data_IF_821865948941
#
_entry.id   IF_821865948941
#
_cell.length_a   1.000
_cell.length_b   1.000
_cell.length_c   1.000
_cell.angle_alpha   90.00
_cell.angle_beta   90.00
_cell.angle_gamma   90.00
#
_symmetry.space_group_name_H-M   'P 1'
#
loop_
_entity.id
_entity.type
_entity.pdbx_description
1 polymer ?
#
# COMPACT_ATOMS: atom_id res chain seq x y z
N UNK A 1 27.22 2.81 -8.61
CA UNK A 1 26.80 2.10 -7.50
C UNK A 1 25.00 2.10 -7.79
N UNK A 2 24.31 0.95 -7.96
CA UNK A 2 23.20 0.59 -7.61
C UNK A 2 22.12 0.88 -6.61
N UNK A 3 21.12 1.82 -6.29
CA UNK A 3 20.60 1.92 -4.86
C UNK A 3 20.35 0.67 -4.53
N UNK A 4 20.48 0.05 -3.29
CA UNK A 4 19.36 -1.30 -3.16
C UNK A 4 18.13 -0.44 -2.43
N UNK A 5 17.79 0.54 -2.08
CA UNK A 5 16.71 0.86 -1.73
C UNK A 5 16.46 2.81 -2.24
N UNK A 6 15.02 2.66 -1.79
CA UNK A 6 14.80 3.75 -2.61
C UNK A 6 14.20 4.94 -1.24
N UNK A 7 13.93 5.89 -1.73
CA UNK A 7 13.10 7.01 -0.23
C UNK A 7 12.58 8.01 -0.50
N UNK A 8 11.29 8.23 -0.01
CA UNK A 8 10.06 9.16 0.13
C UNK A 8 9.78 9.39 1.68
N UNK A 9 10.00 10.92 1.22
CA UNK A 9 9.54 11.54 2.20
C UNK A 9 8.07 11.80 2.58
N UNK A 10 7.52 11.43 3.50
CA UNK A 10 5.69 11.32 4.15
C UNK A 10 6.00 12.03 5.26
N UNK A 11 4.99 12.71 5.07
CA UNK A 11 4.61 13.74 6.37
C UNK A 11 3.65 12.67 7.84
N UNK A 12 3.38 11.92 7.24
CA UNK A 12 2.70 10.41 7.95
C UNK A 12 3.60 9.62 8.80
N UNK A 13 4.70 9.02 7.93
CA UNK A 13 5.85 7.61 8.13
C UNK A 13 6.74 8.18 7.83
N UNK A 14 6.98 9.31 7.86
CA UNK A 14 8.66 10.37 7.58
C UNK A 14 9.37 9.76 6.12
N UNK A 15 9.56 8.69 6.70
CA UNK A 15 10.61 7.95 5.17
C UNK A 15 9.90 7.08 5.08
N UNK A 16 9.44 6.64 3.95
CA UNK A 16 8.48 5.25 3.07
C UNK A 16 10.18 4.70 2.16
N UNK A 17 10.33 3.55 2.73
CA UNK A 17 11.68 2.28 1.83
C UNK A 17 10.76 1.58 0.98
N UNK A 18 11.49 1.87 -0.48
CA UNK A 18 10.68 1.25 -1.68
C UNK A 18 12.04 0.19 -2.30
N UNK A 19 11.54 -0.51 -2.33
CA UNK A 19 12.78 -1.48 -3.57
C UNK A 19 12.87 -0.98 -5.18
N UNK A 20 13.06 -1.96 -5.99
CA UNK A 20 13.30 -1.41 -7.31
C UNK A 20 12.56 -2.03 -7.81
N UNK A 21 11.35 -3.18 -7.84
CA UNK A 21 10.32 -3.53 -8.29
C UNK A 21 8.67 -2.41 -7.85
N UNK A 22 9.04 -2.15 -6.24
CA UNK A 22 8.11 -1.20 -6.16
C UNK A 22 7.95 -0.09 -6.71
N UNK A 23 9.18 0.50 -6.95
CA UNK A 23 9.97 1.88 -7.14
C UNK A 23 8.87 1.94 -9.22
N UNK A 24 9.58 0.31 -9.73
CA UNK A 24 9.19 0.36 -11.25
C UNK A 24 7.40 0.60 -11.37
N UNK A 25 6.50 -0.09 -10.20
CA UNK A 25 4.99 -0.01 -9.82
C UNK A 25 4.74 1.44 -9.38
N UNK A 26 4.96 2.04 -8.91
CA UNK A 26 4.96 3.34 -8.50
C UNK A 26 5.40 4.57 -9.73
N UNK A 27 6.50 3.99 -10.44
CA UNK A 27 6.34 5.25 -11.53
C UNK A 27 5.62 4.78 -13.06
N UNK A 28 4.77 3.99 -13.00
CA UNK A 28 4.03 3.32 -14.08
C UNK A 28 3.13 4.79 -14.01
N UNK A 29 2.56 4.62 -15.22
CA UNK A 29 1.29 5.63 -15.21
C UNK A 29 -0.07 4.59 -14.63
N UNK A 30 -0.69 4.09 -14.78
CA UNK A 30 -1.65 3.53 -13.92
C UNK A 30 -1.40 3.83 -12.49
N UNK A 31 -0.31 4.13 -11.79
CA UNK A 31 -0.15 4.37 -10.40
C UNK A 31 0.31 5.68 -10.56
N UNK A 32 0.72 6.29 -10.89
CA UNK A 32 0.85 7.77 -10.96
C UNK A 32 -0.63 8.81 -11.00
N UNK A 33 -1.64 8.04 -11.76
CA UNK A 33 -2.78 8.67 -11.86
C UNK A 33 -3.39 8.63 -10.72
N UNK A 34 -3.25 8.02 -9.97
CA UNK A 34 -3.82 7.98 -8.20
C UNK A 34 -2.93 9.69 -7.83
N UNK A 35 -2.31 10.53 -8.01
CA UNK A 35 -1.94 11.88 -8.08
C UNK A 35 -3.01 12.58 -8.23
N UNK A 36 -3.95 12.57 -9.44
CA UNK A 36 -5.28 13.03 -9.79
C UNK A 36 -6.85 12.68 -9.22
N UNK A 37 -6.30 11.68 -8.00
CA UNK A 37 -7.75 11.03 -7.06
C UNK A 37 -7.54 11.97 -6.21
N UNK A 38 -8.88 12.71 -5.50
CA UNK A 38 -8.51 12.58 -4.04
C UNK A 38 -9.08 12.04 -2.91
N UNK A 39 -8.76 11.30 -1.93
CA UNK A 39 -9.27 10.35 -1.16
C UNK A 39 -10.76 10.77 -0.61
N UNK A 40 -10.51 11.85 -0.65
CA UNK A 40 -11.73 12.14 0.04
C UNK A 40 -13.14 13.31 -0.94
N UNK A 41 -12.81 12.43 -2.38
CA UNK A 41 -13.87 12.85 -3.57
C UNK A 41 -13.95 14.84 -3.54
N UNK A 42 -15.02 15.52 -3.09
CA UNK A 42 -15.32 16.64 -3.07
C UNK A 42 -15.18 17.26 -1.85
N UNK A 43 -14.61 16.69 -1.13
CA UNK A 43 -14.76 17.05 0.48
C UNK A 43 -13.80 18.16 0.64
N UNK A 44 -13.00 18.27 0.15
CA UNK A 44 -11.70 19.50 -0.15
C UNK A 44 -12.20 20.89 -0.21
N UNK A 45 -13.64 21.01 -1.02
CA UNK A 45 -14.01 22.13 -1.07
C UNK A 45 -14.97 22.34 0.17
N UNK A 46 -15.20 21.97 1.12
CA UNK A 46 -15.74 21.95 2.42
C UNK A 46 -14.55 22.30 3.56
N UNK A 47 -13.41 21.20 3.68
CA UNK A 47 -12.59 20.75 4.72
C UNK A 47 -11.02 21.25 3.81
N UNK A 48 -10.90 22.53 3.85
CA UNK A 48 -9.71 22.94 2.91
C UNK A 48 -8.19 22.18 2.91
N UNK A 49 -8.07 21.42 4.13
CA UNK A 49 -6.97 20.38 4.73
C UNK A 49 -7.04 18.93 4.05
N UNK A 50 -8.41 18.51 3.27
CA UNK A 50 -8.49 17.41 2.19
C UNK A 50 -8.13 17.39 1.32
N UNK A 51 -7.08 17.72 1.10
CA UNK A 51 -6.31 17.90 -0.30
C UNK A 51 -5.35 16.73 -1.09
N UNK A 52 -5.27 15.42 0.24
CA UNK A 52 -5.02 14.41 0.21
C UNK A 52 -5.17 13.28 -0.94
N UNK A 53 -4.62 12.66 -1.72
CA UNK A 53 -4.66 12.21 -2.86
C UNK A 53 -4.26 10.66 -2.52
N UNK A 54 -4.80 9.62 -3.10
CA UNK A 54 -5.27 8.40 -3.21
C UNK A 54 -3.10 8.08 -3.59
N UNK A 55 -2.92 8.55 -4.23
CA UNK A 55 -0.75 8.12 -4.12
C UNK A 55 -0.26 8.19 -2.90
N UNK A 56 -0.60 9.10 -2.20
CA UNK A 56 0.31 8.85 -0.81
C UNK A 56 -0.62 8.09 0.13
N UNK A 57 -1.92 8.05 -0.07
CA UNK A 57 -2.22 7.27 0.80
C UNK A 57 -1.79 5.40 0.69
N UNK A 58 -2.33 5.13 -0.98
CA UNK A 58 -1.59 4.00 -1.21
C UNK A 58 0.58 3.72 -1.43
N UNK A 59 0.91 4.81 -0.83
CA UNK A 59 2.80 4.69 -0.55
C UNK A 59 2.84 4.47 0.82
N UNK A 60 1.52 4.75 1.85
CA UNK A 60 1.15 5.11 3.50
C UNK A 60 0.92 3.39 3.65
N UNK A 61 -0.21 2.93 3.04
CA UNK A 61 -0.77 1.29 3.09
C UNK A 61 -0.07 0.78 3.17
N UNK A 62 0.93 0.27 1.55
CA UNK A 62 2.14 -0.55 1.62
C UNK A 62 3.11 -0.37 2.71
N UNK A 63 3.68 1.10 3.51
CA UNK A 63 4.49 0.78 4.40
C UNK A 63 4.15 0.25 5.80
N UNK A 64 2.74 0.86 5.70
CA UNK A 64 2.60 0.30 7.47
C UNK A 64 1.88 -1.09 7.20
N UNK A 65 1.39 -1.77 5.68
CA UNK A 65 1.44 -3.26 5.54
C UNK A 65 2.85 -4.21 6.22
N UNK A 66 3.98 -3.13 5.73
CA UNK A 66 5.20 -4.15 5.99
C UNK A 66 5.65 -3.84 6.88
N UNK A 67 5.17 -2.74 7.64
CA UNK A 67 5.48 -3.14 9.22
C UNK A 67 4.92 -3.75 9.89
N UNK A 68 3.87 -4.24 9.99
CA UNK A 68 2.87 -5.00 10.57
C UNK A 68 3.26 -6.42 10.09
N UNK A 69 3.38 -6.76 8.98
CA UNK A 69 4.06 -8.06 8.66
C UNK A 69 5.50 -8.59 9.01
N UNK A 70 6.35 -7.27 9.50
CA UNK A 70 8.06 -7.60 10.57
C UNK A 70 7.41 -7.62 11.78
N UNK A 71 6.36 -6.95 12.35
CA UNK A 71 5.90 -7.70 13.78
C UNK A 71 5.15 -8.99 13.53
N UNK A 72 4.42 -9.26 12.80
CA UNK A 72 3.60 -10.50 12.94
C UNK A 72 3.91 -11.68 12.71
N UNK A 73 5.67 -11.26 11.91
CA UNK A 73 6.38 -12.82 11.69
C UNK A 73 7.53 -12.53 12.23
N UNK A 74 8.14 -11.84 13.23
CA UNK A 74 9.12 -12.08 13.96
C UNK A 74 9.01 -13.17 15.15
N UNK A 75 10.34 -13.92 15.02
CA UNK A 75 10.49 -15.14 15.56
C UNK A 75 10.41 -15.07 16.94
N UNK A 76 10.00 -13.97 17.51
CA UNK A 76 10.16 -13.47 19.07
C UNK A 76 8.34 -13.37 19.29
N UNK A 77 7.81 -13.19 18.27
CA UNK A 77 5.89 -12.72 18.36
C UNK A 77 5.10 -13.94 18.17
N UNK A 78 5.91 -14.79 17.64
CA UNK A 78 5.23 -16.09 17.27
C UNK A 78 5.49 -16.96 17.90
N UNK A 79 4.15 -18.03 18.58
CA UNK A 79 4.30 -19.17 19.45
C UNK A 79 4.34 -20.15 18.64
N UNK A 80 4.62 -21.57 19.18
CA UNK A 80 5.48 -22.43 18.68
C UNK A 80 4.34 -23.29 17.79
N UNK A 81 3.04 -23.45 18.23
CA UNK A 81 1.66 -23.72 17.52
C UNK A 81 1.73 -23.15 16.15
N UNK A 82 2.10 -21.85 15.90
CA UNK A 82 1.71 -20.96 14.60
C UNK A 82 3.05 -21.20 13.94
N UNK A 83 4.06 -21.86 14.26
CA UNK A 83 5.23 -21.60 13.43
C UNK A 83 5.09 -23.10 12.92
N UNK A 84 4.38 -24.08 13.76
CA UNK A 84 3.97 -25.54 12.97
C UNK A 84 2.79 -25.85 12.14
N UNK A 85 2.43 -24.78 12.32
CA UNK A 85 0.60 -24.99 11.00
C UNK A 85 1.64 -24.10 9.98
N UNK A 86 2.33 -23.08 10.34
CA UNK A 86 2.91 -22.23 8.92
C UNK A 86 4.29 -22.36 9.11
N UNK A 87 4.51 -22.86 8.19
CA UNK A 87 5.99 -24.04 7.87
C UNK A 87 6.66 -22.83 7.25
N UNK A 88 6.26 -22.68 6.44
CA UNK A 88 6.88 -20.79 5.78
C UNK A 88 7.36 -19.99 6.44
N UNK A 89 7.16 -19.96 7.70
CA UNK A 89 7.45 -18.83 8.49
C UNK A 89 9.02 -18.71 9.01
N UNK A 90 9.17 -19.92 9.09
CA UNK A 90 10.55 -20.47 9.15
C UNK A 90 11.54 -20.37 7.90
N UNK A 91 11.03 -20.03 6.96
CA UNK A 91 11.66 -20.05 5.64
C UNK A 91 12.54 -18.71 5.15
N UNK A 92 13.31 -18.21 5.43
CA UNK A 92 13.49 -16.89 4.92
C UNK A 92 13.47 -16.16 3.90
N UNK A 93 13.34 -16.96 2.98
CA UNK A 93 13.03 -16.73 1.43
C UNK A 93 11.76 -16.78 0.71
N UNK A 94 10.86 -17.42 1.87
CA UNK A 94 9.59 -17.63 1.61
C UNK A 94 9.04 -15.90 1.88
N UNK A 95 9.26 -15.46 3.56
CA UNK A 95 9.29 -14.97 4.30
C UNK A 95 9.29 -13.81 3.46
N UNK A 96 10.31 -13.51 3.01
CA UNK A 96 10.95 -12.62 2.05
C UNK A 96 10.23 -12.21 1.26
N UNK A 97 9.30 -13.07 0.08
CA UNK A 97 8.66 -13.35 -0.68
C UNK A 97 7.03 -13.02 -0.40
N UNK A 98 6.82 -13.66 0.88
CA UNK A 98 5.41 -12.95 1.03
C UNK A 98 5.17 -11.53 1.60
N UNK A 99 6.47 -11.09 2.28
CA UNK A 99 6.70 -9.40 2.19
C UNK A 99 6.44 -8.65 1.29
N UNK A 100 7.26 -9.06 0.65
CA UNK A 100 7.10 -8.34 -1.33
C UNK A 100 6.01 -8.42 -1.91
N UNK A 101 4.98 -9.44 -2.02
CA UNK A 101 3.81 -9.73 -2.24
C UNK A 101 2.53 -8.63 -1.41
N UNK A 102 2.88 -8.50 -0.19
CA UNK A 102 2.15 -8.17 0.55
C UNK A 102 1.77 -6.49 0.19
N UNK A 103 3.04 -6.39 0.47
CA UNK A 103 3.26 -4.89 0.00
C UNK A 103 3.36 -4.37 -1.35
N UNK A 104 3.31 -5.41 -2.51
CA UNK A 104 2.60 -4.87 -3.83
C UNK A 104 1.72 -5.19 -3.64
N UNK A 105 0.95 -5.87 -3.42
CA UNK A 105 -0.97 -5.84 -2.59
C UNK A 105 -1.37 -4.69 -2.71
N UNK A 106 -1.12 -4.08 -0.96
CA UNK A 106 -0.83 -2.90 -0.42
C UNK A 106 -0.75 -1.62 -0.87
N UNK A 107 0.21 -2.02 -1.51
CA UNK A 107 0.85 -0.57 -2.93
C UNK A 107 -0.23 -0.69 -4.27
N UNK A 108 -0.87 -1.66 -4.89
CA UNK A 108 -2.07 -1.21 -5.83
C UNK A 108 -3.33 -1.88 -5.29
N UNK A 109 -3.86 -1.59 -4.38
CA UNK A 109 -5.08 -1.93 -4.03
C UNK A 109 -5.77 -0.62 -4.22
N UNK A 110 -5.90 0.54 -4.19
CA UNK A 110 -6.22 1.88 -4.57
C UNK A 110 -6.32 1.59 -6.21
N UNK A 111 -5.75 1.17 -6.92
CA UNK A 111 -5.33 1.49 -8.59
C UNK A 111 -6.53 1.74 -9.13
N UNK A 112 -7.77 1.23 -9.01
CA UNK A 112 -9.20 0.84 -9.60
C UNK A 112 -9.95 1.89 -8.98
N UNK A 113 -9.39 2.69 -8.01
CA UNK A 113 -10.89 4.09 -7.79
C UNK A 113 -10.97 4.66 -8.86
N UNK A 114 -11.69 5.05 -9.01
CA UNK A 114 -12.76 5.74 -10.19
C UNK A 114 -12.45 7.57 -9.83
N UNK A 115 -12.60 8.41 -10.79
CA UNK A 115 -12.95 9.64 -10.41
C UNK A 115 -13.73 10.08 -9.54
N UNK A 116 -13.58 11.32 -7.81
CA UNK A 116 -14.17 11.16 -7.04
C UNK A 116 -13.98 10.41 -6.23
N UNK A 117 -13.11 9.04 -6.29
CA UNK A 117 -13.27 7.83 -5.39
C UNK A 117 -14.68 7.11 -5.08
N UNK A 118 -14.97 7.13 -4.12
CA UNK A 118 -16.19 6.67 -3.86
C UNK A 118 -17.87 7.49 -3.98
N UNK A 119 -17.33 8.53 -4.11
CA UNK A 119 -18.52 9.40 -4.68
C UNK A 119 -19.18 8.93 -5.74
N UNK A 120 -18.41 8.61 -6.64
CA UNK A 120 -18.41 8.34 -8.22
C UNK A 120 -19.09 6.96 -8.47
N UNK A 121 -19.00 5.57 -7.66
CA UNK A 121 -19.24 4.76 -7.55
C UNK A 121 -20.44 4.29 -7.30
N UNK A 122 -21.27 4.59 -6.72
CA UNK A 122 -23.17 4.59 -6.44
C UNK A 122 -23.47 4.90 -8.20
N UNK A 123 -23.15 6.35 -8.88
CA UNK A 123 -23.92 6.52 -9.76
C UNK A 123 -23.52 6.19 -11.26
N UNK A 124 -21.81 5.69 -11.46
CA UNK A 124 -21.33 5.19 -12.21
C UNK A 124 -21.40 3.16 -12.50
N UNK A 125 -21.35 3.01 -11.62
CA UNK A 125 -21.60 1.06 -11.30
C UNK A 125 -22.82 0.80 -11.25
N UNK A 126 -22.43 -0.48 -12.17
CA UNK A 126 -23.83 -1.13 -11.96
C UNK A 126 -24.46 -2.03 -10.09
N UNK A 127 -25.49 -2.10 -10.26
CA UNK A 127 -26.18 -2.75 -9.29
C UNK A 127 -25.59 -4.01 -8.92
N UNK A 128 -25.33 -4.02 -7.81
CA UNK A 128 -24.58 -5.22 -7.09
C UNK A 128 -23.23 -5.24 -7.52
N UNK A 129 -22.47 -4.22 -7.51
CA UNK A 129 -21.35 -4.36 -7.98
C UNK A 129 -19.88 -4.04 -6.00
N UNK A 130 -20.64 -4.34 -5.23
CA UNK A 130 -20.10 -4.45 -3.84
C UNK A 130 -20.28 -5.63 -3.33
#
# INVERSE_FOLDING_TARGET
MTKLYHEIRDPVHVFIKLDNDERKVLNSYPFQRLRHIHQLAMSYLVYPGATHMRFEHSLGVMELAGRVFDVVTNAVNIHSTVKELISEISDNNKIGYWRRALRMAALCHDLGHLPFSHAAEKELLPEGWD
#
